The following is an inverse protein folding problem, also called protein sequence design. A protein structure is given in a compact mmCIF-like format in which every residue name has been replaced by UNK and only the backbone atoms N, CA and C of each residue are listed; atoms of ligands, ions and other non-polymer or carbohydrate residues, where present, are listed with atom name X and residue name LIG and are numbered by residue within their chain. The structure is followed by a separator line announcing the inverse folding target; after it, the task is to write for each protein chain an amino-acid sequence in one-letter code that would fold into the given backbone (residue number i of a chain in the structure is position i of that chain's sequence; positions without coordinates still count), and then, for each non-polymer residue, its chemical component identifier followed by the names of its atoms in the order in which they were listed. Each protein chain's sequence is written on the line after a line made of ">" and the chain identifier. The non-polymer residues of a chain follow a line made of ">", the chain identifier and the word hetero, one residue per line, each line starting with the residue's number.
data_IF_993097600833
#
_entry.id   IF_993097600833
#
_cell.length_a   1.000
_cell.length_b   1.000
_cell.length_c   1.000
_cell.angle_alpha   90.00
_cell.angle_beta   90.00
_cell.angle_gamma   90.00
#
_symmetry.space_group_name_H-M   'P 1'
#
loop_
_entity.id
_entity.type
_entity.pdbx_description
1 polymer ?
#
# COMPACT_ATOMS: atom_id res chain seq x y z
N UNK A 1 -21.77 1.87 31.32
CA UNK A 1 -20.05 2.10 30.50
C UNK A 1 -20.50 3.33 29.34
N UNK A 2 -19.76 5.03 29.76
CA UNK A 2 -20.34 6.10 28.77
C UNK A 2 -19.42 5.54 27.16
N UNK A 3 -20.28 5.45 25.94
CA UNK A 3 -19.24 5.70 24.44
C UNK A 3 -19.51 7.07 24.13
N UNK A 4 -18.64 7.54 23.87
CA UNK A 4 -18.49 9.39 23.09
C UNK A 4 -18.00 8.74 21.81
N UNK A 5 -18.16 9.67 20.55
CA UNK A 5 -17.67 9.35 19.53
C UNK A 5 -16.70 11.31 19.40
N UNK A 6 -15.44 11.46 19.74
CA UNK A 6 -14.75 13.07 19.61
C UNK A 6 -14.59 12.91 18.12
N UNK A 7 -14.63 14.50 18.10
CA UNK A 7 -13.74 14.51 16.43
C UNK A 7 -12.54 15.29 17.03
N UNK A 8 -11.47 15.25 15.85
CA UNK A 8 -10.20 15.68 16.39
C UNK A 8 -10.37 17.20 15.84
N UNK A 9 -9.72 17.83 17.15
CA UNK A 9 -9.92 19.35 16.68
C UNK A 9 -8.58 20.09 17.34
N UNK A 10 -7.86 18.83 17.50
CA UNK A 10 -6.59 20.24 18.46
C UNK A 10 -5.48 19.08 17.79
N UNK A 11 -3.75 19.81 18.18
CA UNK A 11 -2.47 18.59 17.95
C UNK A 11 -2.54 17.46 19.00
N UNK A 12 -2.93 17.46 20.01
CA UNK A 12 -3.34 16.61 21.08
C UNK A 12 -3.96 15.57 21.02
N UNK A 13 -5.25 15.20 20.62
CA UNK A 13 -6.08 14.64 20.08
C UNK A 13 -5.85 14.01 18.64
N UNK A 14 -4.92 14.42 17.60
CA UNK A 14 -4.16 14.15 16.53
C UNK A 14 -3.10 13.18 16.78
N UNK A 15 -2.67 13.58 18.09
CA UNK A 15 -1.28 12.72 18.66
C UNK A 15 -2.22 11.60 19.40
N UNK A 16 -3.07 11.49 20.25
CA UNK A 16 -3.91 10.26 20.48
C UNK A 16 -4.54 9.41 19.28
N UNK A 17 -5.44 9.68 18.63
CA UNK A 17 -5.66 9.13 17.31
C UNK A 17 -4.22 8.11 16.95
N UNK A 18 -3.72 8.84 16.48
CA UNK A 18 -2.35 8.20 16.43
C UNK A 18 -1.64 6.72 16.65
N UNK A 19 -2.34 6.98 18.14
CA UNK A 19 -1.39 5.72 18.93
C UNK A 19 -2.24 4.77 18.79
N UNK A 20 -3.65 5.03 18.71
CA UNK A 20 -4.83 3.75 18.91
C UNK A 20 -3.88 2.34 18.31
N UNK A 21 -3.55 2.36 17.45
CA UNK A 21 -3.32 1.06 17.05
C UNK A 21 -1.91 0.68 18.32
N UNK A 22 -1.63 0.74 19.05
CA UNK A 22 -0.50 0.36 19.51
C UNK A 22 -1.46 -0.36 20.77
N UNK A 23 -2.92 0.20 21.34
CA UNK A 23 -2.94 -0.08 22.05
C UNK A 23 -3.88 -1.45 21.54
N UNK A 24 -4.58 -1.16 20.16
CA UNK A 24 -5.28 -2.23 19.70
C UNK A 24 -4.25 -3.69 19.36
N UNK A 25 -3.19 -3.84 18.97
CA UNK A 25 -2.88 -4.31 18.51
C UNK A 25 -1.56 -5.16 19.63
N UNK A 26 -1.81 -4.62 21.27
CA UNK A 26 -1.16 -4.89 21.96
C UNK A 26 -0.05 -6.40 22.24
N UNK A 27 -1.37 -7.11 22.22
CA UNK A 27 -0.94 -8.66 22.57
C UNK A 27 -1.15 -9.11 21.09
N UNK A 28 -1.03 -8.45 20.15
CA UNK A 28 -1.25 -9.46 18.76
C UNK A 28 0.15 -9.38 17.79
N UNK A 29 1.01 -10.59 17.79
CA UNK A 29 2.36 -10.75 17.35
C UNK A 29 2.52 -10.97 15.88
N UNK A 30 1.61 -10.74 15.15
CA UNK A 30 1.91 -10.32 13.88
C UNK A 30 1.91 -8.53 13.04
N UNK A 31 0.76 -8.18 13.88
CA UNK A 31 1.37 -6.88 13.61
C UNK A 31 2.98 -5.94 14.04
N UNK A 32 2.97 -5.49 12.58
CA UNK A 32 3.96 -5.06 12.58
C UNK A 32 3.81 -3.26 13.35
N UNK A 33 4.33 -2.63 13.75
CA UNK A 33 4.40 -1.30 14.19
C UNK A 33 4.82 -0.40 13.22
N UNK A 34 3.75 0.81 13.17
CA UNK A 34 4.32 1.86 12.10
C UNK A 34 5.41 2.80 12.88
N UNK A 35 6.11 3.93 12.20
CA UNK A 35 6.74 4.83 12.75
C UNK A 35 6.19 6.27 12.97
N UNK A 36 6.12 6.61 14.08
CA UNK A 36 4.78 7.23 14.55
C UNK A 36 5.62 9.00 13.99
N UNK A 37 6.66 9.05 13.83
CA UNK A 37 6.56 10.50 13.01
C UNK A 37 6.23 10.61 12.09
N UNK A 38 6.13 9.34 11.07
CA UNK A 38 5.70 9.74 9.44
C UNK A 38 4.27 9.38 9.90
N UNK A 39 3.49 8.56 10.56
CA UNK A 39 2.47 8.96 11.17
C UNK A 39 1.59 10.27 11.67
N UNK A 40 2.48 11.31 12.30
CA UNK A 40 2.23 12.37 12.32
C UNK A 40 2.46 13.52 11.44
N UNK A 41 3.14 13.19 10.21
CA UNK A 41 3.39 13.48 8.87
C UNK A 41 2.37 13.67 7.75
N UNK A 42 2.20 12.39 7.72
CA UNK A 42 0.90 11.62 7.12
C UNK A 42 -0.34 12.10 7.01
N UNK A 43 -1.23 12.34 8.67
CA UNK A 43 -2.37 13.04 8.87
C UNK A 43 -2.01 14.42 9.14
N UNK A 44 -1.10 15.21 9.09
CA UNK A 44 -0.64 16.96 8.72
C UNK A 44 -1.55 17.47 7.82
N UNK A 45 -2.33 18.25 8.06
CA UNK A 45 -3.78 18.69 6.62
C UNK A 45 -2.67 19.71 6.03
N UNK A 46 -1.44 20.19 6.99
CA UNK A 46 -0.80 21.40 6.27
C UNK A 46 0.41 21.01 5.69
N UNK A 47 1.03 19.71 5.94
CA UNK A 47 1.87 18.80 5.06
C UNK A 47 2.00 18.21 4.11
N UNK A 48 0.93 16.91 3.83
CA UNK A 48 0.44 16.03 3.01
C UNK A 48 -0.26 16.88 2.01
N UNK A 49 0.38 16.61 0.86
CA UNK A 49 -0.28 17.19 -0.25
C UNK A 49 -1.31 16.33 -0.74
N UNK A 50 -2.03 15.50 -0.52
CA UNK A 50 -3.50 14.85 -0.40
C UNK A 50 -4.70 15.87 -0.20
N UNK A 51 -3.95 16.59 1.27
CA UNK A 51 -5.28 17.69 1.03
C UNK A 51 -5.47 18.89 0.56
N UNK A 52 -4.53 19.09 -0.41
CA UNK A 52 -4.58 20.31 -1.78
C UNK A 52 -6.23 19.90 -2.44
N UNK A 53 -6.55 18.38 -2.38
CA UNK A 53 -7.69 17.95 -3.42
C UNK A 53 -8.56 17.44 -2.80
N UNK A 54 -8.68 17.07 -1.54
CA UNK A 54 -9.26 16.23 -0.57
C UNK A 54 -9.51 16.95 0.98
N UNK A 55 -10.62 16.65 1.52
CA UNK A 55 -10.85 16.68 3.16
C UNK A 55 -11.13 15.66 3.54
N UNK A 56 -10.78 15.53 5.26
CA UNK A 56 -11.22 14.20 6.09
C UNK A 56 -11.20 14.73 7.56
N UNK A 57 -11.84 14.89 8.45
CA UNK A 57 -12.63 14.52 9.83
C UNK A 57 -11.83 13.00 10.33
N UNK A 58 -11.49 13.27 11.68
CA UNK A 58 -10.97 11.94 12.44
C UNK A 58 -11.58 11.69 13.20
N UNK A 59 -11.96 10.74 13.68
CA UNK A 59 -12.74 10.68 15.42
C UNK A 59 -12.41 9.45 16.12
N UNK A 60 -12.36 9.96 17.29
CA UNK A 60 -11.75 8.85 18.40
C UNK A 60 -13.05 8.43 19.12
N UNK A 61 -13.68 6.87 19.13
CA UNK A 61 -14.27 6.23 20.12
C UNK A 61 -13.60 6.58 21.37
N UNK A 62 -14.50 6.49 23.04
CA UNK A 62 -13.89 6.80 23.81
C UNK A 62 -14.94 6.54 24.95
N UNK A 63 -14.44 5.00 25.98
CA UNK A 63 -15.12 4.51 26.24
C UNK A 63 -14.51 4.93 27.71
N UNK A 64 -15.42 5.37 28.70
CA UNK A 64 -14.78 5.60 30.09
C UNK A 64 -14.11 6.92 29.97
N UNK A 65 -13.80 7.64 29.00
CA UNK A 65 -12.82 8.64 28.74
C UNK A 65 -11.21 7.94 28.21
N UNK A 66 -11.55 6.78 27.81
CA UNK A 66 -10.10 6.00 27.12
C UNK A 66 -10.33 6.02 26.11
N UNK A 67 -9.31 6.16 24.94
CA UNK A 67 -9.31 5.72 23.99
C UNK A 67 -9.72 4.78 23.25
N UNK A 68 -10.71 4.08 22.50
CA UNK A 68 -10.62 2.15 22.22
C UNK A 68 -10.70 1.85 20.81
N UNK A 69 -11.38 3.40 19.75
CA UNK A 69 -11.00 2.89 18.46
C UNK A 69 -10.94 4.37 18.15
N UNK A 70 -10.54 4.32 16.53
CA UNK A 70 -10.84 5.37 15.48
C UNK A 70 -11.39 4.97 14.22
N UNK A 71 -11.33 6.26 13.57
CA UNK A 71 -11.70 6.32 12.16
C UNK A 71 -11.69 7.69 11.85
N UNK A 72 -10.93 7.61 9.95
CA UNK A 72 -11.29 8.78 9.06
C UNK A 72 -12.34 8.58 8.39
N UNK A 73 -12.78 9.51 8.34
CA UNK A 73 -14.25 9.92 7.11
C UNK A 73 -13.16 11.09 5.99
N UNK A 74 -13.89 10.77 4.97
CA UNK A 74 -12.57 11.26 3.99
C UNK A 74 -13.65 11.85 2.35
N UNK A 75 -13.53 12.61 1.61
CA UNK A 75 -13.91 13.67 0.82
C UNK A 75 -13.05 13.54 -0.16
N UNK A 76 -12.29 12.64 -1.16
CA UNK A 76 -11.54 13.21 -2.27
C UNK A 76 -12.33 13.16 -3.41
N UNK A 77 -11.99 14.88 -3.58
CA UNK A 77 -12.91 15.82 -4.98
C UNK A 77 -12.38 15.16 -6.04
N UNK A 78 -10.78 14.89 -5.81
CA UNK A 78 -10.00 14.36 -7.43
C UNK A 78 -10.88 13.13 -7.69
N UNK A 79 -10.67 12.42 -6.83
CA UNK A 79 -11.35 10.82 -6.95
C UNK A 79 -13.34 11.12 -7.47
N UNK A 80 -13.82 11.80 -7.18
CA UNK A 80 -15.05 12.09 -7.61
C UNK A 80 -15.40 12.89 -9.02
N UNK A 81 -14.36 13.69 -9.20
CA UNK A 81 -14.05 14.30 -10.70
C UNK A 81 -13.89 13.48 -11.66
N UNK A 82 -12.33 12.30 -11.73
CA UNK A 82 -12.01 11.68 -11.84
C UNK A 82 -12.89 10.42 -12.47
N UNK A 83 -13.71 9.83 -11.82
CA UNK A 83 -14.11 9.11 -11.88
C UNK A 83 -15.81 8.95 -12.34
N UNK A 84 -15.95 10.62 -12.26
CA UNK A 84 -17.66 11.20 -12.49
C UNK A 84 -18.64 10.26 -11.10
N UNK A 85 -17.87 10.17 -10.09
CA UNK A 85 -18.92 9.04 -9.18
C UNK A 85 -18.91 10.48 -7.89
N UNK A 86 -20.39 10.06 -6.98
CA UNK A 86 -20.43 11.06 -5.60
C UNK A 86 -20.21 9.96 -4.37
N UNK A 87 -18.92 9.68 -4.35
CA UNK A 87 -18.67 8.88 -2.90
C UNK A 87 -17.67 9.45 -1.87
N UNK A 88 -17.75 8.98 -0.60
CA UNK A 88 -17.08 9.57 0.72
C UNK A 88 -16.43 8.00 0.48
N UNK A 89 -15.25 8.52 1.85
CA UNK A 89 -14.51 7.21 1.77
C UNK A 89 -14.06 7.53 3.20
N UNK A 90 -13.58 6.16 3.70
CA UNK A 90 -13.19 6.03 4.71
C UNK A 90 -12.16 4.68 5.28
N UNK A 91 -11.09 5.25 6.14
CA UNK A 91 -10.54 4.83 6.70
C UNK A 91 -9.91 4.49 8.20
N UNK A 92 -8.45 4.21 8.45
CA UNK A 92 -7.86 4.35 9.48
C UNK A 92 -8.45 3.97 10.72
N UNK A 93 -9.47 3.14 10.37
CA UNK A 93 -10.30 2.33 10.58
C UNK A 93 -9.77 1.25 11.94
N UNK A 94 -9.31 1.73 13.49
CA UNK A 94 -8.56 1.08 14.55
C UNK A 94 -9.62 0.40 15.58
N UNK A 95 -10.20 -0.39 15.82
CA UNK A 95 -10.93 -0.46 16.61
C UNK A 95 -10.54 -1.61 17.86
N UNK A 96 -10.82 -1.73 19.22
CA UNK A 96 -10.74 -3.02 20.15
C UNK A 96 -11.60 -3.83 19.88
N UNK A 97 -11.62 -5.09 20.18
CA UNK A 97 -12.27 -6.03 20.11
C UNK A 97 -14.05 -5.52 21.31
N UNK A 98 -14.86 -4.34 20.32
CA UNK A 98 -15.68 -3.47 21.11
C UNK A 98 -16.87 -3.45 20.18
N UNK A 99 -17.58 -4.37 19.75
CA UNK A 99 -18.85 -4.08 18.66
C UNK A 99 -19.54 -2.81 18.99
N UNK A 100 -20.20 -1.91 20.03
CA UNK A 100 -20.56 -0.81 19.81
C UNK A 100 -19.80 -0.02 19.75
N UNK A 101 -18.41 0.44 20.00
CA UNK A 101 -17.72 1.37 19.39
C UNK A 101 -17.17 1.18 18.04
N UNK A 102 -17.47 0.13 17.62
CA UNK A 102 -16.92 -0.13 15.88
C UNK A 102 -18.54 0.61 15.33
N UNK A 103 -19.62 0.24 15.71
CA UNK A 103 -21.14 0.30 14.97
C UNK A 103 -20.62 2.04 15.23
N UNK A 104 -20.36 2.48 16.11
CA UNK A 104 -20.29 4.19 16.65
C UNK A 104 -19.70 4.85 15.28
N UNK A 105 -18.30 4.35 15.43
CA UNK A 105 -17.15 5.10 14.49
C UNK A 105 -18.32 4.94 13.15
N UNK A 106 -18.21 3.72 12.34
CA UNK A 106 -18.63 3.58 11.22
C UNK A 106 -19.89 4.23 11.17
N UNK A 107 -20.91 4.22 12.06
CA UNK A 107 -22.01 5.38 11.75
C UNK A 107 -21.78 6.69 11.62
N UNK A 108 -20.85 7.10 12.19
CA UNK A 108 -20.53 8.57 12.30
C UNK A 108 -19.41 9.03 10.96
N UNK A 109 -18.75 8.18 10.66
CA UNK A 109 -18.31 8.06 9.35
C UNK A 109 -19.52 7.89 7.92
N UNK A 110 -20.51 7.13 8.09
CA UNK A 110 -21.82 7.31 7.01
C UNK A 110 -22.33 8.86 7.42
N UNK A 111 -22.54 9.14 9.08
CA UNK A 111 -23.25 10.27 8.85
C UNK A 111 -22.57 11.90 8.15
N UNK A 112 -21.38 11.78 8.26
CA UNK A 112 -20.30 13.05 7.72
C UNK A 112 -20.45 12.82 6.25
N UNK A 113 -20.44 11.62 5.95
CA UNK A 113 -20.32 11.46 4.71
C UNK A 113 -21.86 11.85 3.28
N UNK A 114 -23.11 11.16 4.52
CA UNK A 114 -24.53 12.42 4.16
C UNK A 114 -24.54 13.58 4.09
N UNK A 115 -23.99 14.28 5.70
CA UNK A 115 -24.03 15.58 5.21
C UNK A 115 -22.79 16.46 4.33
N UNK A 116 -22.31 15.93 3.94
CA UNK A 116 -21.58 16.29 2.34
C UNK A 116 -22.52 16.21 1.05
N UNK A 117 -23.19 15.24 1.31
CA UNK A 117 -24.23 14.63 0.24
C UNK A 117 -23.72 13.89 -0.88
N UNK A 118 -23.12 13.04 -0.15
CA UNK A 118 -22.64 11.48 -0.77
C UNK A 118 -23.17 10.84 -1.08
N UNK A 119 -23.58 9.81 -2.29
CA UNK A 119 -24.65 8.61 -2.53
C UNK A 119 -24.13 7.29 -1.59
N UNK A 120 -23.08 6.97 -1.24
CA UNK A 120 -21.87 6.06 -1.07
C UNK A 120 -20.82 5.96 -0.40
N UNK A 121 -20.79 5.46 0.82
CA UNK A 121 -18.92 5.07 1.06
C UNK A 121 -18.05 3.92 0.88
N UNK A 122 -16.93 4.28 0.50
CA UNK A 122 -16.64 3.37 0.50
C UNK A 122 -14.71 2.97 1.35
N UNK A 123 -14.25 2.11 1.94
CA UNK A 123 -13.10 1.68 2.58
C UNK A 123 -12.97 0.53 2.84
N UNK A 124 -12.19 0.28 3.67
CA UNK A 124 -10.51 1.35 4.22
C UNK A 124 -9.88 1.66 3.20
N UNK A 125 -10.07 3.01 2.94
CA UNK A 125 -9.01 3.00 2.64
C UNK A 125 -7.90 4.67 3.76
N UNK A 126 -6.58 4.10 3.92
CA UNK A 126 -5.80 5.41 4.62
C UNK A 126 -5.50 6.29 3.83
N UNK A 127 -6.04 7.39 3.19
CA UNK A 127 -6.75 8.54 2.32
C UNK A 127 -7.18 8.11 1.00
N UNK A 128 -6.13 7.47 0.62
CA UNK A 128 -6.39 7.43 -1.05
C UNK A 128 -6.17 5.56 -1.47
N UNK A 129 -6.39 5.05 -2.54
CA UNK A 129 -6.07 3.89 -3.10
C UNK A 129 -4.33 3.91 -3.41
N UNK A 130 -3.74 5.16 -3.47
CA UNK A 130 -2.55 5.57 -3.97
C UNK A 130 -1.65 5.38 -2.57
N UNK A 131 -2.32 5.21 -1.03
CA UNK A 131 -2.02 5.14 -0.19
C UNK A 131 -2.29 3.29 0.45
N UNK A 132 -2.25 3.12 1.61
CA UNK A 132 -2.53 2.02 2.22
C UNK A 132 -4.23 1.51 2.40
N UNK A 133 -4.63 0.50 1.41
CA UNK A 133 -5.78 0.52 1.75
C UNK A 133 -6.09 -1.15 1.57
N UNK A 134 -7.82 -1.26 1.73
CA UNK A 134 -8.27 -2.64 1.68
C UNK A 134 -8.37 -3.43 3.42
N UNK A 135 -8.81 -3.55 3.83
CA UNK A 135 -9.38 -4.91 5.01
C UNK A 135 -8.61 -6.35 4.50
N UNK A 136 -7.61 -6.23 5.54
CA UNK A 136 -7.18 -7.97 5.83
C UNK A 136 -8.27 -8.60 5.91
N UNK A 137 -8.40 -10.00 4.87
CA UNK A 137 -9.93 -10.50 4.87
C UNK A 137 -9.27 -12.35 4.88
N UNK A 138 -7.92 -12.63 4.09
CA UNK A 138 -7.62 -14.14 4.19
C UNK A 138 -5.91 -13.57 4.75
N UNK A 139 -5.12 -15.05 5.11
CA UNK A 139 -3.82 -14.64 5.35
C UNK A 139 -3.61 -13.80 6.37
N UNK A 140 -4.16 -13.89 7.93
CA UNK A 140 -3.39 -13.26 8.90
C UNK A 140 -2.31 -13.76 10.18
N UNK A 141 -1.72 -14.86 9.28
CA UNK A 141 -0.78 -15.84 10.24
C UNK A 141 0.58 -15.36 9.74
N UNK A 142 0.55 -14.47 9.07
CA UNK A 142 2.03 -13.62 8.72
C UNK A 142 2.26 -12.31 8.38
N UNK A 143 3.38 -11.84 8.80
CA UNK A 143 2.99 -10.07 9.27
C UNK A 143 3.22 -9.57 8.02
N UNK A 144 2.70 -8.19 7.83
CA UNK A 144 2.31 -7.61 6.85
C UNK A 144 3.64 -6.74 6.27
N UNK A 145 3.85 -7.05 4.57
CA UNK A 145 5.10 -6.67 4.02
C UNK A 145 4.95 -5.16 4.31
N UNK A 146 5.79 -4.72 3.71
CA UNK A 146 5.91 -2.85 3.97
C UNK A 146 5.14 -2.40 2.76
N UNK A 147 4.65 -0.92 3.38
CA UNK A 147 3.07 -0.64 2.64
C UNK A 147 2.14 -1.26 2.63
N UNK A 148 1.60 -2.54 3.61
CA UNK A 148 0.20 -3.42 3.52
C UNK A 148 -0.31 -2.89 4.88
N UNK A 149 -1.43 -2.99 4.63
CA UNK A 149 -2.51 -3.10 6.06
C UNK A 149 -2.57 -4.45 6.59
N UNK A 150 -3.11 -4.23 7.96
CA UNK A 150 -3.18 -5.76 8.40
C UNK A 150 -4.50 -5.47 9.69
N UNK A 151 -5.10 -5.87 10.21
CA UNK A 151 -6.30 -5.88 10.99
C UNK A 151 -6.73 -7.13 11.22
N UNK A 152 -7.43 -6.81 12.62
CA UNK A 152 -7.66 -8.11 13.06
C UNK A 152 -8.84 -8.85 12.40
N UNK A 153 -9.03 -10.25 12.45
CA UNK A 153 -10.35 -10.53 11.74
C UNK A 153 -11.78 -10.40 12.06
N UNK A 154 -12.46 -10.00 13.43
CA UNK A 154 -13.14 -9.70 13.63
C UNK A 154 -13.73 -8.22 13.11
N UNK A 155 -12.49 -7.37 12.30
CA UNK A 155 -13.13 -6.20 11.60
C UNK A 155 -14.01 -6.72 10.41
N UNK A 156 -13.98 -7.96 10.29
CA UNK A 156 -14.92 -8.33 8.71
C UNK A 156 -16.08 -8.46 9.69
N UNK A 157 -16.71 -9.17 10.71
CA UNK A 157 -18.17 -8.69 11.10
C UNK A 157 -18.33 -7.63 11.52
N UNK A 158 -17.68 -6.59 11.93
CA UNK A 158 -18.52 -5.39 12.33
C UNK A 158 -18.39 -4.39 10.75
N UNK A 159 -18.30 -4.37 9.65
CA UNK A 159 -18.31 -3.83 8.88
C UNK A 159 -19.76 -4.61 8.50
N UNK A 160 -19.54 -5.68 8.14
CA UNK A 160 -21.12 -6.80 7.38
C UNK A 160 -21.85 -6.39 8.32
N UNK A 161 -21.64 -6.42 10.00
CA UNK A 161 -22.92 -5.97 11.00
C UNK A 161 -24.07 -4.64 10.62
N UNK A 162 -22.43 -3.46 10.56
CA UNK A 162 -22.56 -2.21 10.01
C UNK A 162 -23.47 -2.40 8.57
N UNK A 163 -23.57 -2.86 8.01
CA UNK A 163 -24.60 -2.93 6.22
C UNK A 163 -23.22 -2.80 5.10
N UNK A 164 -22.11 -2.87 5.53
CA UNK A 164 -21.15 -3.00 4.32
C UNK A 164 -21.06 -4.26 3.40
N UNK A 165 -21.02 -3.96 2.18
CA UNK A 165 -20.50 -4.98 1.44
C UNK A 165 -19.45 -5.00 0.59
N UNK A 166 -18.75 -6.14 -0.33
CA UNK A 166 -17.98 -6.19 -0.78
C UNK A 166 -18.11 -5.14 -2.18
N UNK A 167 -17.48 -4.64 -2.55
CA UNK A 167 -17.55 -3.85 -3.56
C UNK A 167 -15.55 -3.91 -4.43
N UNK A 168 -14.93 -4.64 -3.91
CA UNK A 168 -13.37 -4.86 -4.46
C UNK A 168 -12.53 -5.94 -3.78
N UNK A 169 -12.10 -6.87 -4.23
CA UNK A 169 -11.10 -8.19 -3.85
C UNK A 169 -9.78 -8.11 -4.08
N UNK A 170 -8.97 -7.65 -3.71
CA UNK A 170 -7.17 -6.92 -3.55
C UNK A 170 -6.41 -8.42 -3.40
N UNK A 171 -5.47 -9.04 -4.29
CA UNK A 171 -5.14 -9.99 -4.03
C UNK A 171 -3.38 -9.69 -3.99
N UNK A 172 -2.64 -10.48 -2.89
CA UNK A 172 -0.91 -10.47 -2.28
C UNK A 172 -0.86 -11.92 -2.96
N UNK A 173 -0.16 -12.00 -4.04
CA UNK A 173 0.65 -12.89 -4.79
C UNK A 173 2.09 -13.20 -3.77
N UNK A 174 1.98 -14.01 -3.21
CA UNK A 174 3.47 -14.46 -2.73
C UNK A 174 4.41 -15.92 -3.68
N UNK A 175 5.96 -15.37 -4.20
CA UNK A 175 6.48 -16.22 -5.09
C UNK A 175 7.60 -16.91 -3.69
N UNK A 176 7.66 -18.29 -3.99
CA UNK A 176 8.63 -18.75 -2.54
C UNK A 176 10.08 -18.89 -2.99
N UNK A 177 10.97 -19.05 -1.99
CA UNK A 177 11.98 -18.97 -2.05
C UNK A 177 13.02 -20.15 -3.23
N UNK A 178 12.36 -21.15 -2.93
CA UNK A 178 12.54 -22.34 -3.71
C UNK A 178 12.70 -22.20 -5.25
N UNK A 179 11.47 -21.53 -5.76
CA UNK A 179 11.41 -21.37 -6.66
C UNK A 179 11.87 -19.87 -7.56
N UNK A 180 12.47 -19.26 -6.65
CA UNK A 180 13.34 -17.98 -6.94
C UNK A 180 14.85 -18.23 -6.93
N UNK A 181 15.21 -19.53 -6.19
CA UNK A 181 16.78 -19.97 -6.31
C UNK A 181 16.93 -20.67 -7.34
N UNK A 182 15.99 -21.35 -8.10
CA UNK A 182 16.51 -22.05 -9.72
C UNK A 182 16.43 -20.61 -10.56
N UNK A 183 17.07 -20.34 -11.36
CA UNK A 183 17.75 -18.92 -12.09
C UNK A 183 16.65 -18.18 -12.29
N UNK A 184 15.87 -17.69 -11.54
CA UNK A 184 14.75 -16.82 -11.36
C UNK A 184 13.07 -17.85 -11.86
N UNK A 185 13.31 -19.36 -11.44
CA UNK A 185 12.18 -19.98 -11.40
C UNK A 185 11.69 -19.81 -12.69
N UNK A 186 11.86 -19.50 -13.72
CA UNK A 186 10.79 -19.34 -15.24
C UNK A 186 11.01 -20.16 -16.30
N UNK A 187 10.08 -20.94 -16.73
CA UNK A 187 10.62 -21.88 -17.40
C UNK A 187 11.55 -21.39 -18.58
N UNK A 188 12.14 -21.69 -19.33
CA UNK A 188 12.85 -21.70 -20.31
C UNK A 188 12.46 -21.11 -21.59
N UNK A 189 11.04 -22.16 -21.71
CA UNK A 189 10.37 -21.28 -23.13
C UNK A 189 10.28 -20.33 -22.79
N UNK A 190 9.46 -19.64 -21.66
CA UNK A 190 9.11 -18.07 -21.16
C UNK A 190 10.53 -17.32 -21.18
N UNK A 191 11.35 -17.83 -20.84
CA UNK A 191 12.41 -16.64 -20.58
C UNK A 191 13.07 -16.33 -22.50
N UNK A 192 13.16 -17.70 -23.34
CA UNK A 192 12.89 -17.24 -24.45
C UNK A 192 11.90 -16.63 -25.70
N UNK A 193 10.92 -16.57 -25.23
CA UNK A 193 9.48 -15.58 -25.12
C UNK A 193 9.83 -13.83 -24.85
N UNK A 194 10.46 -13.57 -23.77
CA UNK A 194 10.73 -12.55 -23.05
C UNK A 194 11.99 -11.65 -23.75
N UNK A 195 12.98 -12.88 -24.35
CA UNK A 195 14.24 -12.46 -24.81
C UNK A 195 13.99 -11.95 -26.14
N UNK A 196 12.93 -12.72 -26.90
CA UNK A 196 12.47 -12.37 -28.27
C UNK A 196 11.59 -11.07 -28.25
N UNK A 197 11.31 -10.76 -26.81
CA UNK A 197 10.43 -9.59 -27.19
C UNK A 197 10.80 -7.66 -26.85
N UNK A 198 11.84 -8.66 -25.97
CA UNK A 198 12.89 -7.38 -25.66
C UNK A 198 13.75 -6.96 -26.81
N UNK A 199 14.18 -8.33 -27.72
CA UNK A 199 15.32 -7.52 -28.93
C UNK A 199 13.91 -7.35 -29.93
N UNK A 200 12.98 -7.63 -30.41
CA UNK A 200 11.94 -7.64 -31.54
C UNK A 200 11.63 -5.79 -31.86
N UNK A 201 11.57 -5.64 -29.70
CA UNK A 201 10.95 -3.40 -29.49
C UNK A 201 12.56 -2.73 -29.02
N UNK A 202 13.63 -3.49 -29.32
CA UNK A 202 14.60 -2.95 -29.09
C UNK A 202 14.36 -2.13 -27.49
N UNK A 203 14.05 -2.73 -26.08
CA UNK A 203 14.08 -2.57 -25.11
C UNK A 203 15.35 -2.82 -24.42
N UNK A 204 15.50 -1.83 -23.52
CA UNK A 204 16.51 -1.70 -22.84
C UNK A 204 16.19 -1.61 -20.98
N UNK A 205 16.58 -2.57 -20.68
CA UNK A 205 16.27 -2.73 -18.94
C UNK A 205 17.59 -2.07 -17.88
N UNK A 206 17.03 -0.78 -17.15
CA UNK A 206 18.23 -0.32 -16.49
C UNK A 206 18.10 -0.26 -15.10
N UNK A 207 18.79 -0.39 -13.92
CA UNK A 207 18.87 -0.32 -12.79
C UNK A 207 18.57 1.49 -12.62
N UNK A 208 17.72 1.80 -10.92
CA UNK A 208 17.34 2.88 -11.12
C UNK A 208 18.86 3.54 -10.43
N UNK A 209 18.99 4.98 -10.39
CA UNK A 209 20.32 5.64 -9.76
C UNK A 209 19.87 6.76 -8.73
N UNK A 210 20.12 5.99 -7.63
CA UNK A 210 19.95 7.11 -6.74
C UNK A 210 20.73 8.18 -7.02
N UNK A 211 21.69 8.17 -7.40
CA UNK A 211 22.58 9.26 -7.45
C UNK A 211 21.79 10.56 -8.48
N UNK A 212 20.99 10.37 -9.45
CA UNK A 212 20.14 11.04 -10.10
C UNK A 212 18.22 10.73 -9.74
N UNK A 213 18.70 10.95 -8.63
CA UNK A 213 17.12 10.82 -8.04
C UNK A 213 15.74 11.47 -8.39
N UNK A 214 16.62 12.96 -9.22
CA UNK A 214 15.23 13.49 -9.54
C UNK A 214 14.72 13.13 -10.79
N UNK A 215 15.80 12.64 -12.04
CA UNK A 215 15.46 12.11 -13.20
C UNK A 215 14.71 11.10 -13.04
N UNK A 216 15.09 9.54 -12.07
CA UNK A 216 14.42 8.69 -11.70
C UNK A 216 13.19 8.98 -11.75
N UNK A 217 12.71 10.09 -10.99
CA UNK A 217 11.33 10.35 -10.26
C UNK A 217 10.24 10.78 -11.51
N UNK A 218 11.22 11.93 -12.39
CA UNK A 218 10.05 12.29 -13.49
C UNK A 218 10.43 10.55 -14.65
N UNK A 219 11.47 9.87 -14.22
CA UNK A 219 11.23 8.70 -15.10
C UNK A 219 9.51 7.95 -14.56
N UNK A 220 9.65 7.74 -13.38
CA UNK A 220 8.43 7.33 -12.98
C UNK A 220 7.13 7.81 -13.44
N UNK A 221 6.92 9.33 -12.97
CA UNK A 221 5.78 10.03 -13.16
C UNK A 221 5.61 9.99 -15.14
N UNK A 222 6.19 9.92 -15.83
CA UNK A 222 6.17 9.76 -17.42
C UNK A 222 5.33 8.33 -17.48
N UNK A 223 5.46 7.52 -16.57
CA UNK A 223 4.71 6.14 -17.37
C UNK A 223 3.55 5.79 -15.68
N UNK A 224 3.77 6.42 -14.59
CA UNK A 224 2.98 6.39 -13.30
C UNK A 224 1.45 6.53 -13.63
N UNK A 225 0.92 7.63 -14.24
CA UNK A 225 -0.43 8.08 -14.86
C UNK A 225 -0.80 7.42 -15.84
N UNK A 226 -0.17 7.24 -17.01
CA UNK A 226 -0.61 6.21 -17.70
C UNK A 226 -0.88 4.87 -17.88
N UNK A 227 -0.01 4.22 -16.91
CA UNK A 227 -0.29 2.65 -16.23
C UNK A 227 -1.30 2.49 -15.42
N UNK A 228 -2.41 3.07 -15.05
CA UNK A 228 -3.59 2.63 -13.93
C UNK A 228 -4.79 3.35 -14.35
N UNK A 229 -4.78 4.18 -15.27
CA UNK A 229 -5.85 5.10 -15.38
C UNK A 229 -6.97 4.24 -15.86
N UNK A 230 -6.92 2.79 -15.80
CA UNK A 230 -8.16 1.92 -16.03
C UNK A 230 -8.39 1.15 -15.56
N UNK A 231 -7.81 1.21 -14.20
CA UNK A 231 -7.48 0.30 -12.83
C UNK A 231 -8.96 1.00 -11.99
N UNK A 232 -9.69 -0.23 -11.68
CA UNK A 232 -11.09 0.22 -9.98
C UNK A 232 -10.27 1.03 -9.21
N UNK A 233 -10.58 2.01 -8.66
CA UNK A 233 -10.61 2.74 -7.72
C UNK A 233 -8.97 4.07 -8.23
N UNK A 234 -8.65 4.19 -9.12
CA UNK A 234 -7.09 5.00 -9.22
C UNK A 234 -7.74 5.68 -9.17
N UNK A 235 -6.36 7.06 -8.77
CA UNK A 235 -6.96 8.33 -8.79
C UNK A 235 -5.35 8.76 -8.75
N UNK A 236 -5.27 9.65 -10.78
CA UNK A 236 -3.87 9.92 -10.73
C UNK A 236 -3.22 10.87 -9.70
N UNK A 237 -2.13 10.89 -8.84
CA UNK A 237 -1.64 11.88 -8.04
C UNK A 237 -1.02 12.67 -8.85
N UNK A 238 -1.00 14.14 -8.00
CA UNK A 238 -0.39 14.92 -8.07
C UNK A 238 1.02 14.87 -8.47
N UNK A 239 1.78 15.91 -9.05
CA UNK A 239 3.45 15.69 -8.50
C UNK A 239 3.37 16.37 -7.00
N UNK A 240 3.25 16.68 -5.73
CA UNK A 240 4.04 16.77 -4.59
C UNK A 240 3.48 15.68 -4.00
N UNK A 241 2.22 14.62 -4.34
CA UNK A 241 1.72 13.60 -3.76
C UNK A 241 2.95 12.04 -4.05
N UNK A 242 3.36 12.20 -5.94
CA UNK A 242 4.68 11.38 -5.95
C UNK A 242 6.19 11.65 -5.43
N UNK A 243 6.68 13.13 -5.18
CA UNK A 243 7.46 14.01 -4.55
C UNK A 243 7.46 13.21 -3.23
N UNK A 244 6.33 13.44 -2.41
CA UNK A 244 6.22 12.85 -1.22
C UNK A 244 6.53 11.51 -1.11
N UNK A 245 6.15 10.96 -1.70
CA UNK A 245 6.16 9.69 -1.87
C UNK A 245 7.95 8.78 -2.11
N UNK A 246 8.21 9.25 -3.49
CA UNK A 246 9.60 9.14 -3.49
C UNK A 246 10.55 9.83 -2.68
N UNK A 247 10.48 11.16 -1.69
CA UNK A 247 11.51 10.97 -0.60
C UNK A 247 11.54 10.33 0.54
N UNK A 248 10.22 10.10 0.97
CA UNK A 248 10.11 8.83 1.91
C UNK A 248 10.45 7.39 1.33
N UNK A 249 10.33 6.91 0.10
CA UNK A 249 11.14 5.77 -0.31
C UNK A 249 12.46 5.85 -0.46
N UNK A 250 13.37 6.51 -0.77
CA UNK A 250 14.67 6.69 -1.13
C UNK A 250 15.72 6.17 -0.23
N UNK A 251 15.38 6.50 1.06
CA UNK A 251 16.26 5.65 1.77
C UNK A 251 16.52 4.71 2.21
N UNK A 252 15.53 3.77 1.61
CA UNK A 252 15.19 2.17 1.37
C UNK A 252 15.46 1.41 0.04
N UNK A 253 15.25 2.42 -1.01
CA UNK A 253 15.26 1.83 -2.12
C UNK A 253 16.53 0.91 -2.32
N UNK A 254 16.85 -0.34 -2.78
CA UNK A 254 17.61 -1.12 -3.06
C UNK A 254 17.74 -1.03 -5.02
N UNK A 255 18.41 -0.43 -5.33
CA UNK A 255 18.65 -0.10 -7.03
C UNK A 255 18.95 -1.06 -8.07
N UNK A 256 19.14 -2.69 -7.13
CA UNK A 256 19.56 -3.69 -7.60
C UNK A 256 18.10 -4.04 -8.18
N UNK A 257 17.26 -4.12 -7.29
CA UNK A 257 15.93 -4.59 -7.77
C UNK A 257 14.59 -3.36 -8.12
N UNK A 258 15.18 -2.41 -8.14
CA UNK A 258 14.32 -1.56 -8.96
C UNK A 258 15.00 -0.83 -10.17
N UNK A 259 14.17 -0.62 -11.23
CA UNK A 259 14.60 -0.58 -12.57
C UNK A 259 13.68 -0.03 -13.62
N UNK A 260 14.51 0.72 -14.60
CA UNK A 260 13.19 1.06 -15.63
C UNK A 260 13.33 0.49 -16.94
N UNK A 261 12.20 0.09 -17.61
CA UNK A 261 12.47 -0.54 -19.00
C UNK A 261 12.25 0.62 -20.20
N UNK A 262 12.94 0.94 -20.90
CA UNK A 262 13.21 2.10 -21.77
C UNK A 262 13.02 1.61 -23.35
N UNK A 263 12.45 2.33 -24.25
CA UNK A 263 12.94 2.61 -26.02
C UNK A 263 13.27 3.61 -26.58
N UNK A 264 14.14 3.37 -26.64
CA UNK A 264 15.28 4.53 -27.50
C UNK A 264 15.51 5.74 -26.19
N UNK A 265 15.78 5.35 -25.13
CA UNK A 265 16.34 6.57 -24.01
C UNK A 265 14.88 6.91 -23.33
N UNK A 266 13.68 6.61 -23.80
CA UNK A 266 12.05 7.03 -22.85
C UNK A 266 11.73 5.97 -22.31
N UNK A 267 10.95 6.53 -20.99
CA UNK A 267 10.81 5.17 -19.93
C UNK A 267 9.46 4.96 -20.67
N UNK A 268 9.10 3.76 -21.04
CA UNK A 268 8.02 2.92 -21.40
C UNK A 268 7.49 1.94 -20.05
N UNK A 269 8.31 1.93 -19.18
CA UNK A 269 7.54 0.86 -17.84
C UNK A 269 8.74 0.79 -16.07
N UNK A 270 8.32 0.60 -15.43
CA UNK A 270 9.30 0.27 -14.13
C UNK A 270 8.57 -0.15 -13.72
N UNK A 271 9.73 -0.98 -13.01
CA UNK A 271 9.63 -1.92 -11.31
C UNK A 271 10.17 -1.18 -10.18
N UNK A 272 8.98 -1.01 -9.52
CA UNK A 272 9.80 -0.14 -7.90
C UNK A 272 9.44 -1.74 -6.92
N UNK A 273 10.50 -2.65 -6.94
CA UNK A 273 10.73 -3.50 -5.74
C UNK A 273 11.22 -2.91 -4.45
N UNK A 274 11.06 -2.83 -3.06
CA UNK A 274 11.48 -2.97 -2.25
C UNK A 274 12.02 -4.05 -1.07
N UNK A 275 13.07 -3.50 -0.61
CA UNK A 275 13.28 -4.81 0.83
C UNK A 275 11.78 -4.07 1.68
N UNK A 276 11.69 -5.86 2.17
CA UNK A 276 10.46 -5.32 3.38
C UNK A 276 10.95 -5.16 4.35
N UNK A 277 11.09 -3.85 4.79
CA UNK A 277 11.79 -3.14 5.94
C UNK A 277 10.64 -4.02 7.51
N UNK A 278 9.86 -4.31 6.90
CA UNK A 278 8.97 -4.52 8.34
C UNK A 278 9.15 -5.46 8.82
N UNK A 279 10.07 -6.73 8.21
CA UNK A 279 10.63 -7.40 9.02
C UNK A 279 11.54 -7.10 9.97
N UNK A 280 12.03 -5.61 9.65
CA UNK A 280 12.87 -5.31 11.00
C UNK A 280 12.17 -5.11 11.63
N UNK A 281 11.04 -3.85 11.26
CA UNK A 281 10.45 -2.93 11.96
C UNK A 281 9.53 -4.07 13.22
N UNK A 282 9.10 -5.18 12.89
CA UNK A 282 7.86 -6.11 13.65
C UNK A 282 9.49 -6.47 14.51
N UNK A 283 10.43 -6.77 14.52
CA UNK A 283 11.74 -7.18 15.01
C UNK A 283 12.03 -6.66 16.53
N UNK A 284 12.02 -4.66 16.08
CA UNK A 284 12.49 -3.82 16.81
C UNK A 284 11.78 -3.23 17.05
N UNK A 285 10.37 -3.44 16.98
CA UNK A 285 9.03 -3.07 17.60
C UNK A 285 8.43 -1.65 18.40
N UNK A 286 8.73 -0.16 17.24
CA UNK A 286 8.72 0.66 17.88
C UNK A 286 7.68 1.45 18.44
N UNK A 287 7.25 1.89 19.09
CA UNK A 287 6.26 2.96 20.31
C UNK A 287 6.08 4.24 19.51
N UNK A 288 4.97 4.32 20.05
CA UNK A 288 4.22 5.60 19.60
C UNK A 288 4.95 7.14 20.10
N UNK A 289 6.47 6.94 20.05
CA UNK A 289 6.98 8.18 19.93
C UNK A 289 8.22 8.28 19.19
N UNK A 290 8.08 9.83 19.35
CA UNK A 290 9.08 10.16 18.11
C UNK A 290 10.85 9.55 18.61
N UNK A 291 11.35 9.54 19.30
CA UNK A 291 12.26 8.85 19.81
C UNK A 291 12.30 7.39 19.56
N UNK A 292 11.32 6.55 19.98
CA UNK A 292 11.79 4.86 19.45
C UNK A 292 11.14 5.60 17.92
N UNK A 293 10.67 6.26 17.39
CA UNK A 293 10.48 5.83 15.49
C UNK A 293 11.93 6.39 15.01
N UNK A 294 12.56 7.26 15.48
CA UNK A 294 14.10 7.62 15.18
C UNK A 294 14.56 6.70 15.18
N UNK A 295 15.13 6.09 16.28
CA UNK A 295 15.66 5.06 16.71
C UNK A 295 15.85 3.75 15.93
N UNK A 296 14.49 3.04 15.92
CA UNK A 296 14.02 2.05 14.73
C UNK A 296 14.50 2.63 13.59
N UNK A 297 14.41 3.66 12.81
CA UNK A 297 14.55 4.39 11.14
C UNK A 297 16.14 3.85 11.03
N UNK A 298 17.07 4.51 12.52
CA UNK A 298 18.51 3.84 12.26
C UNK A 298 18.71 3.07 12.44
N UNK A 299 18.41 1.96 13.06
CA UNK A 299 18.53 0.29 13.27
C UNK A 299 18.01 -0.05 12.32
N UNK A 300 16.79 0.16 11.12
CA UNK A 300 17.06 -0.09 9.91
C UNK A 300 18.11 -0.19 8.87
N UNK A 301 18.11 1.42 8.61
CA UNK A 301 18.84 1.71 8.01
C UNK A 301 20.80 1.59 7.84
N UNK A 302 21.01 1.14 9.43
CA UNK A 302 22.12 0.39 9.81
C UNK A 302 22.00 -0.90 9.15
N UNK A 303 21.05 -1.67 9.41
CA UNK A 303 21.20 -3.38 9.14
C UNK A 303 21.15 -3.40 7.65
N UNK A 304 20.41 -2.20 6.75
CA UNK A 304 20.61 -2.32 5.32
C UNK A 304 21.45 -2.30 4.44
N UNK A 305 22.45 -1.12 5.43
CA UNK A 305 23.79 -0.95 5.12
C UNK A 305 24.70 -2.02 5.39
N UNK A 306 25.15 -2.68 6.24
CA UNK A 306 25.60 -3.28 6.54
C UNK A 306 25.24 -5.04 7.24
N UNK A 307 24.31 -5.55 6.82
CA UNK A 307 23.56 -6.67 7.35
C UNK A 307 22.28 -6.50 6.30
N UNK A 308 22.60 -6.64 5.07
CA UNK A 308 21.06 -6.70 4.48
C UNK A 308 20.54 -8.01 4.16
N UNK A 309 21.72 -9.10 4.56
CA UNK A 309 21.09 -10.32 4.15
C UNK A 309 20.39 -10.60 5.41
N UNK A 310 19.79 -9.93 6.29
CA UNK A 310 18.60 -9.76 7.63
C UNK A 310 17.11 -9.52 7.00
N UNK A 311 16.87 -8.89 5.74
CA UNK A 311 16.00 -8.65 4.46
C UNK A 311 16.04 -9.72 3.56
N UNK A 312 14.92 -10.36 3.87
CA UNK A 312 15.12 -11.57 2.79
C UNK A 312 13.83 -11.81 2.59
N UNK A 313 12.98 -10.80 1.87
CA UNK A 313 11.33 -10.35 1.35
C UNK A 313 11.59 -8.80 0.84
N UNK A 314 11.00 -9.26 -0.53
CA UNK A 314 10.90 -7.67 -1.05
C UNK A 314 9.22 -7.70 -1.50
N UNK A 315 8.86 -6.39 -1.70
CA UNK A 315 7.65 -6.58 -2.15
C UNK A 315 7.69 -5.82 -3.76
N UNK A 316 6.66 -5.69 -4.56
CA UNK A 316 6.72 -5.03 -5.92
C UNK A 316 5.72 -4.13 -5.53
N UNK A 317 5.72 -2.75 -5.21
CA UNK A 317 4.97 -2.18 -4.84
C UNK A 317 4.12 -1.07 -5.98
N UNK A 318 5.17 -1.06 -7.25
CA UNK A 318 4.63 -0.40 -8.12
C UNK A 318 5.36 -0.86 -9.48
N UNK A 319 4.55 -1.40 -10.29
CA UNK A 319 4.76 -2.01 -11.65
C UNK A 319 3.95 -1.78 -12.63
N UNK A 320 4.45 -0.31 -13.44
CA UNK A 320 3.84 -0.05 -14.58
C UNK A 320 4.33 0.18 -16.17
N UNK A 321 3.42 0.13 -17.25
CA UNK A 321 3.85 -0.57 -18.35
C UNK A 321 2.96 0.84 -18.89
N UNK A 322 3.50 1.81 -19.83
CA UNK A 322 2.43 3.19 -20.84
C UNK A 322 1.82 1.77 -21.71
N UNK A 323 0.49 2.13 -22.27
CA UNK A 323 -0.66 1.84 -22.56
C UNK A 323 -0.19 0.83 -23.93
N UNK A 324 0.55 1.55 -24.82
CA UNK A 324 0.98 1.31 -26.10
C UNK A 324 2.14 -0.01 -26.15
N UNK A 325 2.51 -0.09 -25.02
CA UNK A 325 3.81 -1.54 -24.43
C UNK A 325 3.06 -2.60 -23.45
N UNK A 326 2.16 -2.57 -23.46
CA UNK A 326 1.11 -3.59 -22.69
C UNK A 326 0.92 -4.70 -23.00
N UNK A 327 0.50 -4.70 -24.26
CA UNK A 327 -0.10 -5.95 -25.27
C UNK A 327 1.43 -6.90 -25.89
N UNK A 328 2.51 -6.13 -25.80
CA UNK A 328 3.65 -6.66 -26.34
C UNK A 328 4.29 -7.16 -25.72
N UNK A 329 3.99 -8.08 -24.22
CA UNK A 329 4.40 -9.09 -23.59
C UNK A 329 5.80 -7.99 -22.77
N UNK A 330 5.55 -6.85 -22.14
CA UNK A 330 6.74 -6.03 -21.45
C UNK A 330 6.49 -6.47 -19.63
N UNK A 331 5.15 -6.19 -19.88
CA UNK A 331 4.64 -6.86 -18.07
C UNK A 331 5.71 -8.26 -18.25
N UNK A 332 5.46 -9.20 -19.11
CA UNK A 332 6.33 -10.48 -18.78
C UNK A 332 7.82 -10.73 -19.03
N UNK A 333 8.24 -9.22 -19.65
CA UNK A 333 9.90 -8.78 -19.09
C UNK A 333 10.21 -8.66 -17.93
N UNK A 334 9.12 -7.21 -17.18
CA UNK A 334 9.62 -7.19 -16.45
C UNK A 334 9.14 -7.74 -15.00
N UNK A 335 8.54 -9.04 -15.10
CA UNK A 335 8.29 -9.70 -14.01
C UNK A 335 9.74 -10.79 -14.09
N UNK A 336 10.17 -11.33 -15.35
CA UNK A 336 11.17 -11.84 -15.66
C UNK A 336 12.41 -10.90 -14.88
N UNK A 337 12.68 -9.50 -15.03
CA UNK A 337 13.27 -8.89 -14.82
C UNK A 337 13.54 -8.70 -13.13
N UNK A 338 12.68 -8.68 -12.33
CA UNK A 338 12.20 -8.84 -11.18
C UNK A 338 12.74 -9.55 -10.25
N UNK A 339 12.19 -10.80 -10.68
CA UNK A 339 12.31 -12.28 -10.47
C UNK A 339 14.24 -13.04 -10.57
N UNK A 340 14.47 -12.13 -11.80
CA UNK A 340 16.36 -12.42 -12.04
C UNK A 340 17.23 -11.84 -11.21
N UNK A 341 16.43 -10.48 -10.70
CA UNK A 341 17.23 -9.68 -9.80
C UNK A 341 17.36 -10.02 -8.45
N UNK A 342 15.84 -10.41 -7.70
CA UNK A 342 16.06 -10.35 -6.31
C UNK A 342 16.54 -11.64 -5.41
N UNK A 343 16.64 -12.67 -6.48
CA UNK A 343 17.45 -14.09 -5.63
C UNK A 343 18.80 -13.69 -5.69
N UNK A 344 19.66 -13.12 -6.26
CA UNK A 344 21.09 -12.82 -6.08
C UNK A 344 21.65 -11.49 -5.13
N UNK A 345 20.63 -11.07 -4.89
CA UNK A 345 20.97 -10.27 -3.93
C UNK A 345 20.12 -10.50 -2.77
N UNK A 346 20.03 -11.61 -2.42
CA UNK A 346 19.19 -12.05 -1.42
C UNK A 346 17.90 -11.96 -0.83
N UNK A 347 17.15 -11.59 -1.47
CA UNK A 347 15.74 -12.02 -1.65
C UNK A 347 15.37 -13.30 -1.84
N UNK A 348 14.82 -13.74 -1.07
CA UNK A 348 14.02 -15.37 -1.09
C UNK A 348 12.36 -15.10 -1.55
N UNK A 349 11.96 -14.21 -1.00
CA UNK A 349 10.23 -13.79 -1.08
C UNK A 349 10.21 -12.84 -1.92
N UNK A 350 9.11 -12.93 -2.61
CA UNK A 350 8.61 -11.50 -3.58
C UNK A 350 7.24 -11.74 -3.07
N UNK A 351 6.86 -10.34 -2.82
CA UNK A 351 5.20 -10.13 -3.12
C UNK A 351 5.36 -9.42 -4.13
N UNK A 352 4.03 -9.41 -4.95
CA UNK A 352 3.19 -8.95 -5.63
C UNK A 352 2.07 -8.30 -4.99
N UNK A 353 1.80 -7.05 -5.04
CA UNK A 353 0.73 -6.20 -4.58
C UNK A 353 0.31 -4.98 -4.34
N UNK A 354 -0.81 -4.26 -4.39
CA UNK A 354 -2.01 -4.92 -4.57
C UNK A 354 -2.59 -5.35 -6.31
N UNK A 355 -3.34 -6.60 -6.31
CA UNK A 355 -3.90 -6.83 -7.89
C UNK A 355 -4.94 -7.13 -7.78
N UNK A 356 -6.13 -6.22 -8.38
CA UNK A 356 -7.41 -6.27 -8.39
C UNK A 356 -7.68 -7.70 -8.75
N UNK A 357 -8.74 -8.23 -8.03
CA UNK A 357 -9.37 -9.50 -8.13
C UNK A 357 -9.83 -9.50 -10.56
N UNK A 358 -9.76 -8.36 -10.30
CA UNK A 358 -10.64 -8.30 -11.65
C UNK A 358 -9.35 -7.96 -12.87
N UNK A 359 -8.38 -7.98 -12.30
CA UNK A 359 -7.07 -7.67 -13.52
C UNK A 359 -6.78 -9.64 -13.39
N UNK A 360 -7.40 -9.86 -14.65
CA UNK A 360 -7.81 -11.38 -14.95
C UNK A 360 -6.09 -11.85 -16.09
N UNK A 361 -5.80 -10.48 -16.72
CA UNK A 361 -4.13 -10.86 -17.15
C UNK A 361 -3.17 -10.81 -16.37
N UNK A 362 -3.17 -10.31 -15.20
CA UNK A 362 -2.17 -9.70 -14.45
C UNK A 362 -1.88 -11.14 -13.37
N UNK A 363 -3.21 -11.40 -12.92
CA UNK A 363 -3.20 -12.45 -12.24
C UNK A 363 -3.07 -13.62 -12.83
N UNK A 364 -2.94 -14.25 -13.59
CA UNK A 364 -3.16 -15.29 -14.58
C UNK A 364 -1.07 -14.99 -14.83
N UNK A 365 -0.43 -14.17 -15.43
CA UNK A 365 0.90 -13.91 -15.40
C UNK A 365 1.68 -14.37 -14.52
N UNK A 366 1.32 -13.55 -13.69
CA UNK A 366 1.84 -13.61 -11.90
C UNK A 366 1.95 -15.34 -11.68
N UNK A 367 0.70 -16.39 -11.46
CA UNK A 367 0.43 -17.71 -11.42
C UNK A 367 1.45 -18.09 -12.31
N UNK A 368 1.35 -18.04 -14.09
CA UNK A 368 2.56 -18.72 -14.70
C UNK A 368 3.94 -17.97 -14.24
N UNK A 369 4.03 -17.08 -13.65
CA UNK A 369 5.76 -17.15 -12.77
C UNK A 369 6.10 -17.94 -11.48
N UNK A 370 4.99 -18.66 -10.86
CA UNK A 370 5.07 -19.45 -9.91
C UNK A 370 4.39 -19.16 -8.59
N UNK A 371 3.87 -17.80 -8.47
CA UNK A 371 3.34 -17.17 -7.31
C UNK A 371 2.14 -17.64 -6.71
N UNK A 372 1.32 -17.89 -6.22
CA UNK A 372 -0.04 -18.14 -5.42
C UNK A 372 -0.59 -17.02 -4.42
N UNK A 373 -1.87 -17.12 -4.41
CA UNK A 373 -2.60 -15.90 -3.60
C UNK A 373 -2.04 -16.10 -2.30
N UNK A 374 -1.56 -15.18 -1.50
CA UNK A 374 -1.28 -15.82 0.22
C UNK A 374 -2.17 -15.00 1.35
N UNK A 375 -2.84 -13.96 0.53
CA UNK A 375 -3.75 -12.85 1.60
C UNK A 375 -4.22 -12.08 0.23
N UNK A 376 -5.70 -11.84 0.99
CA UNK A 376 -6.53 -10.93 0.09
C UNK A 376 -7.05 -10.11 0.89
N UNK A 377 -7.26 -9.10 0.24
CA UNK A 377 -7.63 -7.70 0.88
C UNK A 377 -9.15 -6.94 0.16
N UNK A 378 -10.00 -6.83 1.18
CA UNK A 378 -10.94 -6.47 0.45
C UNK A 378 -11.79 -4.75 1.03
N UNK A 379 -11.66 -4.06 -0.60
CA UNK A 379 -12.68 -3.18 -0.21
C UNK A 379 -14.32 -2.95 -0.29
N UNK A 380 -14.86 -2.43 0.54
CA UNK A 380 -16.21 -2.41 1.33
C UNK A 380 -16.76 -1.69 1.01
N UNK A 381 -18.00 -1.35 0.54
CA UNK A 381 -19.02 -0.18 0.34
C UNK A 381 -20.04 -0.38 0.77
N UNK A 382 -21.19 0.85 0.99
CA UNK A 382 -22.51 0.96 1.40
C UNK A 382 -22.93 2.18 0.78
N UNK A 383 -24.37 1.89 0.65
CA UNK A 383 -25.28 2.97 -0.32
C UNK A 383 -25.58 3.80 0.96
N UNK A 384 -25.51 5.26 1.02
CA UNK A 384 -26.09 6.11 1.91
C UNK A 384 -27.39 6.81 1.57
N UNK A 385 -28.64 6.00 2.57
CA UNK A 385 -29.95 6.19 2.17
C UNK A 385 -30.69 7.26 2.78
#
# INVERSE_FOLDING_TARGET
>A
MSLEIELVSSDKQLKEFIKVPWAVYKDDPTWVPFLYFERVDFFDKNKNPFFEHAEADYFIARRDGRPVGTIAAILNHRHNEFHEENVAHFGVFEVMNDPEAAAALLQTACDWAKERGTDRILGPFNLSTNDECGLLIEGFDDPPMILMTYNPPYYMDFLETAGFHKAMDLYAWLRDGEALAAEGGVPEKLVRVINKVKDRYGLTVRQLNRSDWDHEVEGVKAVYNDAWLKNWGFVPMTDGEINRLAEGLKPIVDEQIAFMVEKDGKPVGFSLTLPDISQLLHQFHPGPSLLSSYAAIARVLFTLRFNKTKVNRARVIAFGVKEDYRVRGVDGLMLYETAKRAAPNGYKWLEASWILETNDKMNQTIELFGAHIYKKYRIYEKQLA
#
